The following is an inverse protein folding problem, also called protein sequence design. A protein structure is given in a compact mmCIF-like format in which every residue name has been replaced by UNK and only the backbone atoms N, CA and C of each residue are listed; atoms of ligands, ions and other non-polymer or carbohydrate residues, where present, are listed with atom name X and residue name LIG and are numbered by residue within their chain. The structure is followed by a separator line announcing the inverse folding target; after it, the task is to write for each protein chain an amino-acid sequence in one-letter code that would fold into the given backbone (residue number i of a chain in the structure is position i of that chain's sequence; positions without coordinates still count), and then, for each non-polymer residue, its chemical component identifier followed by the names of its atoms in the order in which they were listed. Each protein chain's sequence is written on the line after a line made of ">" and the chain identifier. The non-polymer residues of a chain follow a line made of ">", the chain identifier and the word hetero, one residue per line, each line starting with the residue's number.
data_IF_090237869443
#
_entry.id   IF_090237869443
#
_cell.length_a   1.000
_cell.length_b   1.000
_cell.length_c   1.000
_cell.angle_alpha   90.00
_cell.angle_beta   90.00
_cell.angle_gamma   90.00
#
_symmetry.space_group_name_H-M   'P 1'
#
loop_
_entity.id
_entity.type
_entity.pdbx_description
1 polymer ?
#
# COMPACT_ATOMS: atom_id res chain seq x y z
N UNK A 1 -9.69 16.63 9.60
CA UNK A 1 -9.78 15.71 9.89
C UNK A 1 -11.21 14.96 9.12
N UNK A 2 -11.03 14.74 8.53
CA UNK A 2 -12.70 14.01 7.34
C UNK A 2 -13.36 12.77 8.08
N UNK A 3 -13.74 13.01 9.04
CA UNK A 3 -14.49 11.70 9.85
C UNK A 3 -15.17 11.10 8.98
N UNK A 4 -16.13 11.81 8.32
CA UNK A 4 -16.48 10.55 7.13
C UNK A 4 -15.40 9.53 6.41
N UNK A 5 -14.39 10.05 6.34
CA UNK A 5 -13.28 9.39 5.37
C UNK A 5 -12.72 8.63 6.80
N UNK A 6 -12.31 8.90 7.53
CA UNK A 6 -12.24 7.97 9.23
C UNK A 6 -13.47 6.50 8.86
N UNK A 7 -14.71 6.67 9.21
CA UNK A 7 -15.76 5.98 9.12
C UNK A 7 -15.70 5.06 7.81
N UNK A 8 -15.91 5.90 6.89
CA UNK A 8 -15.41 4.99 5.74
C UNK A 8 -13.95 3.79 5.57
N UNK A 9 -13.47 4.35 5.88
CA UNK A 9 -12.10 3.29 6.17
C UNK A 9 -12.41 2.63 7.31
N UNK A 10 -12.74 2.58 7.93
CA UNK A 10 -13.04 1.61 9.32
C UNK A 10 -13.80 0.90 8.56
N UNK A 11 -15.15 1.15 7.61
CA UNK A 11 -15.99 0.04 7.25
C UNK A 11 -15.20 -1.21 6.02
N UNK A 12 -14.08 -0.79 5.90
CA UNK A 12 -13.20 -2.04 4.50
C UNK A 12 -12.15 -2.58 5.27
N UNK A 13 -12.28 -2.62 6.78
CA UNK A 13 -10.88 -3.31 7.74
C UNK A 13 -11.92 -4.89 8.00
N UNK A 14 -10.86 -5.66 7.42
CA UNK A 14 -11.40 -7.07 8.12
C UNK A 14 -12.17 -7.33 9.02
N UNK A 15 -13.02 -8.00 9.02
CA UNK A 15 -13.72 -7.88 10.71
C UNK A 15 -12.91 -8.78 11.68
N UNK A 16 -11.77 -9.62 11.39
CA UNK A 16 -10.81 -9.74 12.22
C UNK A 16 -10.13 -8.54 12.81
N UNK A 17 -9.73 -7.53 12.16
CA UNK A 17 -9.08 -6.84 12.94
C UNK A 17 -10.23 -5.41 13.14
N UNK A 18 -11.06 -5.20 13.11
CA UNK A 18 -12.31 -4.60 13.78
C UNK A 18 -12.12 -5.23 15.36
N UNK A 19 -12.53 -6.12 15.64
CA UNK A 19 -12.53 -7.05 16.66
C UNK A 19 -10.98 -7.20 17.69
N UNK A 20 -9.87 -7.26 17.23
CA UNK A 20 -8.78 -7.02 17.84
C UNK A 20 -8.68 -5.59 17.78
N UNK A 21 -8.74 -4.62 17.23
CA UNK A 21 -8.63 -3.40 17.90
C UNK A 21 -9.51 -3.28 19.14
N UNK A 22 -10.80 -3.39 18.13
CA UNK A 22 -11.65 -3.08 19.38
C UNK A 22 -11.59 -3.63 21.01
N UNK A 23 -11.11 -4.97 21.30
CA UNK A 23 -10.29 -5.78 22.04
C UNK A 23 -9.25 -4.64 22.86
N UNK A 24 -8.34 -4.54 22.13
CA UNK A 24 -7.02 -3.38 22.67
C UNK A 24 -7.99 -1.94 23.06
N UNK A 25 -9.37 -1.20 22.57
CA UNK A 25 -9.37 -0.84 23.00
C UNK A 25 -10.65 -0.56 24.58
N UNK A 26 -10.95 -1.74 24.42
CA UNK A 26 -11.24 -2.41 25.97
C UNK A 26 -10.68 -2.16 26.86
N UNK A 27 -9.44 -3.35 26.47
CA UNK A 27 -8.16 -3.40 27.33
C UNK A 27 -7.83 -2.13 27.83
N UNK A 28 -7.52 -0.79 26.87
CA UNK A 28 -7.12 0.51 27.24
C UNK A 28 -7.91 1.21 28.34
N UNK A 29 -9.27 0.57 28.28
CA UNK A 29 -10.58 1.65 28.99
C UNK A 29 -10.63 1.05 30.20
N UNK A 30 -10.50 -0.44 30.17
CA UNK A 30 -10.22 -0.95 31.17
C UNK A 30 -9.30 -1.15 32.13
N UNK A 31 -8.28 -1.06 32.15
CA UNK A 31 -6.82 -0.44 32.25
C UNK A 31 -6.69 0.71 33.16
N UNK A 32 -7.41 1.76 31.70
CA UNK A 32 -7.26 3.32 32.89
C UNK A 32 -8.16 3.24 33.89
N UNK A 33 -9.68 2.95 33.23
CA UNK A 33 -10.42 2.66 34.43
C UNK A 33 -10.32 1.98 35.70
N UNK A 34 -9.33 0.65 36.00
CA UNK A 34 -8.76 0.15 36.90
C UNK A 34 -7.27 1.12 38.15
N UNK A 35 -6.84 1.75 37.09
CA UNK A 35 -6.02 3.31 37.73
C UNK A 35 -6.56 4.18 38.64
N UNK A 36 -8.48 4.85 38.03
CA UNK A 36 -8.79 5.52 38.19
C UNK A 36 -9.52 5.25 39.54
N UNK A 37 -9.92 3.53 39.83
CA UNK A 37 -11.16 3.20 40.58
C UNK A 37 -9.33 2.46 41.73
N UNK A 38 -8.19 2.37 41.68
CA UNK A 38 -7.22 2.33 42.52
C UNK A 38 -6.91 3.70 43.28
N UNK A 39 -6.90 4.71 42.62
CA UNK A 39 -6.86 6.01 43.22
C UNK A 39 -7.59 6.58 43.81
N UNK A 40 -8.80 6.30 43.33
CA UNK A 40 -10.39 6.78 44.01
C UNK A 40 -10.39 6.52 45.62
N UNK A 41 -9.38 5.14 45.43
CA UNK A 41 -9.53 4.10 46.87
C UNK A 41 -8.79 4.60 47.31
N UNK A 42 -7.38 4.82 47.24
CA UNK A 42 -6.16 5.31 47.77
C UNK A 42 -6.43 6.78 48.77
N UNK A 43 -7.18 7.77 47.83
CA UNK A 43 -7.22 9.04 48.14
C UNK A 43 -8.73 9.39 49.17
N UNK A 44 -9.37 8.26 48.92
CA UNK A 44 -11.03 7.89 49.93
C UNK A 44 -10.32 7.66 51.15
N UNK A 45 -9.36 6.66 51.33
CA UNK A 45 -8.82 6.35 52.75
C UNK A 45 -8.42 7.79 53.33
N UNK A 46 -7.86 8.59 52.68
CA UNK A 46 -7.26 9.72 53.56
C UNK A 46 -8.26 10.72 53.13
N UNK A 47 -9.75 10.85 53.33
CA UNK A 47 -10.49 11.91 53.35
C UNK A 47 -9.88 13.23 52.14
N UNK A 48 -9.51 12.65 51.12
CA UNK A 48 -9.04 13.27 49.72
C UNK A 48 -9.80 12.81 48.68
N UNK A 49 -10.62 12.18 48.46
CA UNK A 49 -11.71 11.79 47.41
C UNK A 49 -12.72 13.11 46.79
N UNK A 50 -12.77 14.03 47.32
CA UNK A 50 -13.24 15.05 46.48
C UNK A 50 -12.26 16.09 45.78
N UNK A 51 -10.98 16.54 46.48
CA UNK A 51 -9.87 16.98 45.95
C UNK A 51 -9.37 15.96 44.85
N UNK A 52 -9.15 14.93 44.93
CA UNK A 52 -8.47 13.78 44.17
C UNK A 52 -9.54 13.93 42.63
N UNK A 53 -10.87 13.82 42.92
CA UNK A 53 -11.83 14.54 41.14
C UNK A 53 -11.44 15.07 40.77
N UNK A 54 -11.49 16.58 41.83
CA UNK A 54 -11.39 18.23 41.49
C UNK A 54 -10.20 18.11 40.41
N UNK A 55 -9.20 17.52 40.83
CA UNK A 55 -7.99 17.81 40.26
C UNK A 55 -7.67 17.04 38.91
N UNK A 56 -8.25 15.92 38.74
CA UNK A 56 -8.63 15.32 37.44
C UNK A 56 -9.82 15.59 36.47
N UNK A 57 -10.61 16.12 36.91
CA UNK A 57 -11.20 17.00 35.92
C UNK A 57 -10.62 18.15 35.51
N UNK A 58 -9.61 19.25 36.43
CA UNK A 58 -8.64 20.15 36.19
C UNK A 58 -7.22 19.62 35.29
N UNK A 59 -7.11 18.81 35.12
CA UNK A 59 -6.31 17.93 34.68
C UNK A 59 -6.87 17.99 33.41
N UNK A 60 -7.77 17.28 33.08
CA UNK A 60 -8.56 17.15 31.84
C UNK A 60 -9.07 18.27 31.01
N UNK A 61 -9.69 19.04 31.82
CA UNK A 61 -10.48 19.88 30.91
C UNK A 61 -8.96 21.40 30.62
N UNK A 62 -8.25 21.57 31.95
CA UNK A 62 -7.69 23.27 32.09
C UNK A 62 -6.04 22.53 31.47
N UNK A 63 -5.90 21.37 32.17
CA UNK A 63 -4.32 21.51 32.70
C UNK A 63 -3.76 20.75 31.03
N UNK A 64 -4.27 19.63 30.39
CA UNK A 64 -4.09 18.74 29.37
C UNK A 64 -4.10 19.71 28.37
N UNK A 65 -5.19 20.67 27.76
CA UNK A 65 -5.10 21.76 26.78
C UNK A 65 -4.30 22.96 27.16
N UNK A 66 -4.41 23.31 27.98
CA UNK A 66 -3.32 23.99 28.40
C UNK A 66 -1.36 23.84 27.92
N UNK A 67 -1.07 22.45 28.62
CA UNK A 67 -0.03 21.55 27.95
C UNK A 67 0.23 21.78 26.75
N UNK A 68 -0.61 21.04 26.05
CA UNK A 68 -0.98 20.90 24.24
C UNK A 68 -1.09 21.88 23.64
N UNK A 69 -1.83 23.20 24.32
CA UNK A 69 -1.68 24.48 23.85
C UNK A 69 0.35 24.99 23.43
N UNK A 70 0.69 24.77 24.53
CA UNK A 70 2.00 25.38 24.86
C UNK A 70 3.18 24.85 24.00
N UNK A 71 2.91 22.99 23.91
CA UNK A 71 3.49 22.48 22.74
C UNK A 71 3.48 22.86 21.41
N UNK A 72 1.92 22.94 20.94
CA UNK A 72 1.74 22.89 19.71
C UNK A 72 1.76 24.43 19.22
N UNK A 73 1.41 25.36 19.65
CA UNK A 73 1.46 26.82 19.45
C UNK A 73 2.64 27.25 18.98
N UNK A 74 3.47 26.54 20.37
CA UNK A 74 5.37 26.75 19.72
C UNK A 74 6.20 26.62 18.69
N UNK A 75 5.51 25.60 18.19
CA UNK A 75 5.83 24.74 16.78
C UNK A 75 4.91 25.41 15.99
N UNK A 76 3.50 25.71 15.93
CA UNK A 76 3.04 27.03 14.74
C UNK A 76 3.91 27.95 14.69
N UNK A 77 4.45 28.50 15.58
CA UNK A 77 4.67 30.03 15.42
C UNK A 77 6.14 30.09 14.22
N UNK A 78 6.67 28.88 14.38
CA UNK A 78 8.16 28.47 13.80
C UNK A 78 8.11 27.75 12.92
N UNK A 79 8.23 28.41 10.94
CA UNK A 79 8.95 27.49 9.96
C UNK A 79 10.39 27.65 9.79
N UNK A 80 10.35 26.25 9.41
CA UNK A 80 11.90 26.25 8.71
C UNK A 80 12.35 24.74 10.16
N UNK A 81 13.71 24.60 9.63
CA UNK A 81 14.59 23.17 9.90
C UNK A 81 14.49 23.49 11.69
N UNK A 82 14.75 24.75 12.24
CA UNK A 82 14.17 25.55 13.41
C UNK A 82 13.60 24.60 13.98
N UNK A 83 12.24 24.74 13.59
CA UNK A 83 10.71 24.47 14.18
C UNK A 83 10.80 23.41 15.25
N UNK A 84 11.80 21.83 14.63
CA UNK A 84 11.81 20.79 15.23
C UNK A 84 12.81 21.11 16.33
N UNK A 85 13.51 21.92 16.54
CA UNK A 85 14.13 22.29 17.73
C UNK A 85 13.34 22.69 18.42
N UNK A 86 12.63 23.74 18.34
CA UNK A 86 11.59 24.31 19.15
C UNK A 86 10.61 23.60 19.66
N UNK A 87 10.23 22.57 18.63
CA UNK A 87 9.03 21.97 19.04
C UNK A 87 9.38 20.38 19.91
N UNK A 88 11.14 20.52 19.86
CA UNK A 88 11.75 19.50 21.19
C UNK A 88 11.52 20.09 22.57
N UNK A 89 12.19 21.10 22.43
CA UNK A 89 12.71 22.28 23.66
C UNK A 89 11.06 22.35 24.32
N UNK A 90 9.46 22.88 23.39
CA UNK A 90 8.67 22.72 24.14
C UNK A 90 7.75 21.12 25.11
N UNK A 91 8.45 20.21 23.99
CA UNK A 91 7.94 19.17 24.41
C UNK A 91 8.64 18.02 25.33
N UNK A 92 9.81 18.81 25.63
CA UNK A 92 10.78 17.70 26.75
C UNK A 92 11.04 18.95 27.89
N UNK A 93 10.80 20.30 27.77
CA UNK A 93 11.24 20.87 28.83
C UNK A 93 9.32 22.08 29.40
N UNK A 94 9.03 22.83 28.60
CA UNK A 94 7.69 23.50 28.78
C UNK A 94 6.66 22.71 29.20
N UNK A 95 6.21 21.56 28.13
CA UNK A 95 5.41 20.81 28.66
C UNK A 95 5.40 20.03 30.31
N UNK A 96 6.41 19.17 30.23
CA UNK A 96 6.51 18.80 31.29
C UNK A 96 6.52 19.97 33.03
N UNK A 97 6.65 20.95 32.24
CA UNK A 97 7.01 22.23 33.33
C UNK A 97 5.25 22.34 33.64
N UNK A 98 4.90 22.83 32.59
CA UNK A 98 3.21 22.84 32.84
C UNK A 98 2.30 22.32 33.29
N UNK A 99 2.71 21.32 33.17
CA UNK A 99 2.31 19.62 33.76
C UNK A 99 2.55 19.40 35.11
N UNK A 100 3.74 18.96 35.36
CA UNK A 100 3.52 19.27 37.01
C UNK A 100 3.82 20.08 37.79
N UNK A 101 4.09 21.26 37.19
CA UNK A 101 4.02 22.43 38.16
C UNK A 101 2.74 22.95 38.13
N UNK A 102 1.60 22.83 37.26
CA UNK A 102 0.01 23.29 37.56
C UNK A 102 -0.46 21.93 38.48
N UNK A 103 0.18 20.76 37.83
CA UNK A 103 -0.52 19.92 39.39
C UNK A 103 -0.35 20.08 40.59
N UNK A 104 0.81 20.33 40.40
CA UNK A 104 1.81 20.98 42.20
C UNK A 104 0.51 22.25 42.59
N UNK A 105 0.69 23.23 41.57
CA UNK A 105 0.10 24.27 42.04
C UNK A 105 -1.29 23.91 42.40
N UNK A 106 -2.37 23.37 41.62
CA UNK A 106 -3.41 23.07 41.65
C UNK A 106 -3.78 21.74 42.75
N UNK A 107 -3.06 21.24 43.05
CA UNK A 107 -2.91 20.05 44.18
C UNK A 107 -2.95 20.92 45.61
N UNK A 108 -2.18 22.00 45.64
CA UNK A 108 -1.86 22.80 46.63
C UNK A 108 -3.21 23.74 47.20
N UNK A 109 -4.21 24.32 46.10
CA UNK A 109 -5.02 24.93 46.15
C UNK A 109 -6.52 24.37 46.63
N UNK A 110 -6.54 23.11 46.56
CA UNK A 110 -7.80 22.20 46.80
C UNK A 110 -7.16 22.10 48.80
N UNK A 111 -8.95 21.50 49.10
CA UNK A 111 -9.29 21.45 50.58
C UNK A 111 -9.78 19.97 50.76
N UNK A 112 -9.10 19.07 51.06
CA UNK A 112 -8.43 18.86 51.94
C UNK A 112 -6.71 19.05 50.47
N UNK A 113 -5.54 19.64 50.72
CA UNK A 113 -4.43 20.18 49.68
C UNK A 113 -3.44 18.56 49.65
N UNK A 114 -3.07 18.30 48.78
CA UNK A 114 -2.26 17.18 48.30
C UNK A 114 -0.82 17.55 48.42
N UNK A 115 -0.28 16.99 49.18
CA UNK A 115 1.33 16.52 49.34
C UNK A 115 2.12 16.92 48.19
N UNK A 116 3.20 17.17 48.02
CA UNK A 116 3.87 17.58 46.97
C UNK A 116 4.25 16.26 46.20
N UNK A 117 4.46 14.49 46.94
CA UNK A 117 4.56 13.35 46.77
C UNK A 117 2.98 13.09 45.80
N UNK A 118 2.12 12.84 46.40
CA UNK A 118 0.76 13.17 46.02
C UNK A 118 0.52 13.69 44.76
N UNK A 119 0.76 14.87 44.63
CA UNK A 119 0.56 16.20 43.63
C UNK A 119 1.10 15.73 41.93
N UNK A 120 2.86 14.89 42.61
CA UNK A 120 3.19 14.05 41.25
C UNK A 120 2.79 13.34 41.30
N UNK A 121 2.68 12.25 41.89
CA UNK A 121 1.66 10.95 41.71
C UNK A 121 0.92 10.84 40.51
N UNK A 122 -0.23 12.30 40.94
CA UNK A 122 -1.28 12.51 40.02
C UNK A 122 -0.81 13.01 38.63
N UNK A 123 -0.35 13.63 38.72
CA UNK A 123 0.68 14.20 37.09
C UNK A 123 1.13 13.20 36.54
N UNK A 124 1.96 12.04 36.90
CA UNK A 124 2.37 11.46 36.71
C UNK A 124 1.70 9.61 36.05
N UNK A 125 0.75 9.60 36.88
CA UNK A 125 -0.80 8.67 36.62
C UNK A 125 -1.63 9.20 35.01
N UNK A 126 -1.76 10.60 35.23
CA UNK A 126 -2.44 10.94 34.04
C UNK A 126 -1.96 11.03 33.02
N UNK A 127 -0.17 10.99 32.88
CA UNK A 127 0.31 11.16 31.71
C UNK A 127 0.33 9.47 31.53
N UNK A 128 0.73 8.67 32.66
CA UNK A 128 0.27 7.09 32.38
C UNK A 128 -1.22 7.09 31.24
N UNK A 129 -2.19 7.02 31.63
CA UNK A 129 -3.55 7.32 31.12
C UNK A 129 -3.41 7.35 30.10
N UNK A 130 -2.75 8.61 29.05
CA UNK A 130 -3.05 9.06 28.13
C UNK A 130 -1.59 8.58 27.13
N UNK A 131 -0.62 8.01 27.55
CA UNK A 131 0.32 7.33 27.10
C UNK A 131 -0.76 6.00 26.84
N UNK A 132 -0.71 5.62 27.40
CA UNK A 132 -1.73 4.00 26.98
C UNK A 132 -1.39 3.37 26.41
N UNK A 133 -2.88 4.38 25.94
CA UNK A 133 -3.38 3.87 23.73
C UNK A 133 -2.26 3.45 23.28
N UNK A 134 -1.15 4.17 23.26
CA UNK A 134 -0.58 4.42 22.31
C UNK A 134 0.56 3.38 22.68
N UNK A 135 1.16 3.22 23.94
CA UNK A 135 1.84 2.44 23.91
C UNK A 135 1.38 0.78 24.16
N UNK A 136 0.04 0.29 23.99
CA UNK A 136 -0.72 -0.56 23.57
C UNK A 136 -0.88 -1.13 22.45
N UNK A 137 -1.10 0.19 21.90
CA UNK A 137 -1.37 0.27 19.75
C UNK A 137 -0.15 -0.67 19.50
N UNK A 138 1.38 -0.04 19.81
CA UNK A 138 2.86 0.08 19.54
C UNK A 138 2.83 -1.28 19.58
N UNK A 139 2.70 -2.34 21.19
CA UNK A 139 2.42 -3.54 20.81
C UNK A 139 1.70 -4.52 20.21
N UNK A 140 0.62 -4.52 20.50
CA UNK A 140 -0.37 -4.94 19.64
C UNK A 140 -0.58 -5.01 18.39
N UNK A 141 0.68 -3.74 17.15
CA UNK A 141 0.20 -3.50 15.94
C UNK A 141 1.11 -5.01 15.08
N UNK A 142 2.30 -4.99 15.85
CA UNK A 142 2.98 -6.46 15.21
C UNK A 142 2.01 -7.60 15.37
N UNK A 143 1.63 -7.85 16.34
CA UNK A 143 0.62 -9.27 16.59
C UNK A 143 -0.47 -9.83 15.86
N UNK A 144 -1.31 -8.50 15.50
CA UNK A 144 -2.28 -8.02 15.20
C UNK A 144 -2.06 -8.29 13.52
N UNK A 145 -1.21 -7.22 13.31
CA UNK A 145 -1.27 -7.49 11.77
C UNK A 145 -0.49 -8.72 11.40
N UNK A 146 0.39 -9.89 11.97
CA UNK A 146 0.81 -11.07 11.86
C UNK A 146 -0.57 -12.05 11.68
N UNK A 147 -0.93 -11.84 12.44
CA UNK A 147 -2.79 -12.72 12.90
C UNK A 147 -3.33 -12.12 11.75
N UNK A 148 -3.91 -11.08 10.93
CA UNK A 148 -4.63 -10.17 9.79
C UNK A 148 -3.90 -11.45 8.86
N UNK A 149 -3.08 -10.68 8.78
CA UNK A 149 -2.10 -11.32 7.56
C UNK A 149 -1.67 -13.40 7.28
N UNK A 150 -1.73 -13.73 8.66
CA UNK A 150 -1.90 -15.27 8.08
C UNK A 150 -3.54 -15.87 8.35
N UNK A 151 -4.19 -15.18 8.66
CA UNK A 151 -5.63 -15.65 8.25
C UNK A 151 -5.92 -15.06 6.56
N UNK A 152 -5.54 -14.22 5.93
CA UNK A 152 -5.66 -14.17 5.14
C UNK A 152 -4.83 -14.76 4.15
N UNK A 153 -3.67 -15.21 4.01
CA UNK A 153 -3.18 -16.24 3.99
C UNK A 153 -3.46 -17.60 3.95
N UNK A 154 -4.30 -17.97 5.23
CA UNK A 154 -4.67 -19.16 5.16
C UNK A 154 -6.02 -19.56 4.16
N UNK A 155 -6.73 -18.41 4.27
CA UNK A 155 -7.98 -18.15 3.42
C UNK A 155 -7.64 -18.57 2.35
N UNK A 156 -6.83 -18.07 1.52
CA UNK A 156 -5.88 -18.06 -0.09
C UNK A 156 -5.28 -19.58 -0.74
N UNK A 157 -4.61 -20.27 0.83
CA UNK A 157 -4.13 -21.53 0.47
C UNK A 157 -5.14 -22.28 0.45
N UNK A 158 -6.28 -22.29 1.28
CA UNK A 158 -7.57 -22.99 1.04
C UNK A 158 -8.60 -22.70 0.60
N UNK A 159 -8.74 -21.86 -0.43
CA UNK A 159 -9.66 -21.58 -1.32
C UNK A 159 -9.52 -22.47 -2.08
N UNK A 160 -11.23 -23.18 -2.61
CA UNK A 160 -11.10 -24.71 -3.15
C UNK A 160 -10.98 -24.07 -4.30
N UNK A 161 -10.48 -24.88 -5.49
CA UNK A 161 -10.25 -25.07 -6.91
C UNK A 161 -11.55 -25.25 -7.67
N UNK A 162 -11.25 -24.12 -8.41
CA UNK A 162 -12.69 -24.09 -9.15
C UNK A 162 -11.99 -23.94 -10.84
N UNK A 163 -13.43 -23.71 -11.63
CA UNK A 163 -13.03 -24.05 -12.83
C UNK A 163 -12.24 -22.66 -13.39
N UNK A 164 -11.45 -22.32 -14.44
CA UNK A 164 -11.52 -20.77 -14.97
C UNK A 164 -12.16 -19.81 -15.71
N UNK A 165 -13.05 -19.48 -15.35
CA UNK A 165 -14.22 -18.61 -16.04
C UNK A 165 -13.43 -17.67 -17.30
N UNK A 166 -12.55 -17.65 -17.70
CA UNK A 166 -11.86 -17.18 -18.51
C UNK A 166 -11.88 -17.52 -20.17
N UNK A 167 -12.66 -17.17 -21.12
CA UNK A 167 -12.09 -17.61 -22.03
C UNK A 167 -10.83 -17.36 -22.83
N UNK A 168 -9.87 -18.49 -22.76
CA UNK A 168 -8.49 -18.54 -23.14
C UNK A 168 -8.50 -18.45 -24.58
N UNK A 169 -7.51 -17.45 -24.84
CA UNK A 169 -7.35 -16.99 -26.43
C UNK A 169 -6.13 -18.20 -26.88
N UNK A 170 -6.15 -18.38 -28.18
CA UNK A 170 -4.80 -18.94 -28.37
C UNK A 170 -3.58 -18.35 -28.16
N UNK A 171 -2.10 -19.24 -27.69
CA UNK A 171 -0.88 -18.55 -27.78
C UNK A 171 -0.47 -17.97 -29.50
N UNK A 172 -0.39 -16.78 -29.67
CA UNK A 172 0.49 -16.51 -30.43
C UNK A 172 1.78 -16.44 -30.44
N UNK A 173 2.67 -16.52 -31.63
CA UNK A 173 3.87 -16.66 -31.81
C UNK A 173 4.12 -15.75 -32.48
N UNK A 174 5.25 -14.90 -32.00
CA UNK A 174 6.36 -13.71 -33.07
C UNK A 174 7.56 -14.03 -32.97
N UNK A 175 8.40 -13.31 -34.13
CA UNK A 175 9.98 -13.21 -34.10
C UNK A 175 10.23 -11.68 -33.60
N UNK A 176 11.24 -11.63 -32.53
CA UNK A 176 11.67 -10.15 -32.45
C UNK A 176 12.79 -10.48 -32.29
N UNK A 177 13.80 -9.72 -33.12
CA UNK A 177 15.25 -9.27 -33.07
C UNK A 177 16.12 -8.92 -31.81
N UNK A 178 16.91 -9.98 -31.45
CA UNK A 178 17.95 -9.70 -30.38
C UNK A 178 17.51 -11.31 -29.46
N UNK A 179 16.18 -11.13 -29.05
CA UNK A 179 14.90 -12.11 -28.25
C UNK A 179 15.13 -13.41 -29.24
N UNK A 180 14.42 -13.66 -30.04
CA UNK A 180 14.03 -14.71 -30.88
C UNK A 180 12.49 -14.93 -30.96
N UNK A 181 11.87 -15.93 -30.44
CA UNK A 181 10.37 -16.33 -30.37
C UNK A 181 10.23 -15.73 -29.02
N UNK A 182 8.97 -15.07 -29.42
CA UNK A 182 8.19 -14.72 -28.19
C UNK A 182 6.60 -15.00 -28.43
N UNK A 183 6.44 -15.64 -26.94
CA UNK A 183 4.37 -15.54 -26.97
C UNK A 183 3.89 -14.46 -26.27
N UNK A 184 2.67 -14.84 -26.87
CA UNK A 184 1.66 -13.76 -26.40
C UNK A 184 0.30 -14.53 -26.04
N UNK A 185 -0.71 -14.37 -24.81
CA UNK A 185 -1.58 -15.02 -24.77
C UNK A 185 -2.90 -14.53 -23.99
N UNK A 186 -4.04 -14.26 -24.37
CA UNK A 186 -5.10 -13.36 -23.71
C UNK A 186 -6.02 -13.84 -22.98
N UNK A 187 -6.37 -13.50 -22.22
CA UNK A 187 -7.39 -14.17 -21.47
C UNK A 187 -8.19 -13.31 -21.13
N UNK A 188 -9.92 -13.57 -21.42
CA UNK A 188 -10.66 -12.55 -21.54
C UNK A 188 -11.62 -12.51 -20.30
N UNK A 189 -12.38 -12.05 -19.64
CA UNK A 189 -12.79 -12.30 -18.10
C UNK A 189 -14.32 -12.09 -18.88
N UNK A 190 -15.57 -12.91 -18.30
CA UNK A 190 -16.72 -12.65 -18.59
C UNK A 190 -16.96 -11.14 -17.53
N UNK A 191 -18.47 -11.06 -18.26
CA UNK A 191 -19.31 -9.67 -18.12
C UNK A 191 -19.35 -9.84 -16.51
N UNK A 192 -18.94 -8.38 -15.88
CA UNK A 192 -19.45 -8.36 -14.22
C UNK A 192 -18.48 -9.68 -13.27
N UNK A 193 -17.27 -10.53 -14.11
CA UNK A 193 -16.18 -11.12 -13.28
C UNK A 193 -15.58 -9.85 -12.79
N UNK A 194 -15.23 -10.06 -10.93
CA UNK A 194 -13.91 -9.37 -10.49
C UNK A 194 -12.72 -10.30 -9.75
N UNK A 195 -11.63 -10.59 -11.18
CA UNK A 195 -10.18 -10.66 -9.88
C UNK A 195 -10.11 -9.91 -8.84
N UNK A 196 -9.79 -10.65 -7.76
CA UNK A 196 -9.23 -9.88 -6.33
C UNK A 196 -8.02 -10.16 -6.12
N UNK A 197 -6.90 -11.18 -7.10
CA UNK A 197 -5.76 -11.75 -6.60
C UNK A 197 -5.21 -12.43 -7.57
N UNK A 198 -3.86 -11.77 -8.04
CA UNK A 198 -3.46 -12.93 -9.14
C UNK A 198 -1.50 -13.32 -8.19
N UNK A 199 -1.51 -15.01 -7.83
CA UNK A 199 -0.43 -15.40 -7.63
C UNK A 199 0.69 -15.67 -8.91
N UNK A 200 1.98 -15.56 -8.54
CA UNK A 200 2.62 -15.97 -10.07
C UNK A 200 3.52 -17.68 -8.70
N UNK A 201 3.73 -18.54 -9.78
CA UNK A 201 4.81 -19.58 -9.49
C UNK A 201 5.99 -19.19 -9.92
N UNK A 202 7.17 -18.98 -8.59
CA UNK A 202 8.75 -18.83 -9.18
C UNK A 202 9.11 -20.27 -8.36
N UNK A 203 9.96 -21.08 -9.23
CA UNK A 203 10.33 -22.36 -8.44
C UNK A 203 9.29 -22.97 -7.48
N UNK A 204 9.03 -23.50 -6.69
CA UNK A 204 8.25 -24.02 -5.71
C UNK A 204 7.01 -22.75 -5.23
N UNK A 205 7.74 -21.69 -5.58
CA UNK A 205 6.83 -20.84 -4.38
C UNK A 205 6.12 -20.02 -4.56
N UNK A 206 4.42 -19.86 -4.41
CA UNK A 206 3.26 -19.00 -4.90
C UNK A 206 3.79 -17.52 -4.20
N UNK A 207 3.91 -16.36 -4.91
CA UNK A 207 3.94 -14.93 -4.95
C UNK A 207 3.36 -13.97 -5.39
N UNK A 208 2.47 -13.32 -4.18
CA UNK A 208 1.84 -12.44 -4.83
C UNK A 208 2.32 -11.35 -5.79
N UNK A 209 1.42 -10.48 -7.31
CA UNK A 209 2.21 -10.06 -8.05
C UNK A 209 1.59 -8.69 -7.68
N UNK A 210 0.85 -8.26 -6.71
CA UNK A 210 0.40 -6.92 -6.81
C UNK A 210 1.74 -5.94 -6.53
N UNK A 211 2.53 -6.62 -5.75
CA UNK A 211 3.70 -5.49 -5.34
C UNK A 211 5.12 -5.94 -7.01
N UNK A 212 4.92 -6.64 -7.73
CA UNK A 212 5.96 -7.12 -8.44
C UNK A 212 5.84 -6.23 -9.64
N UNK A 213 6.94 -5.87 -10.14
CA UNK A 213 7.37 -5.06 -10.87
C UNK A 213 8.29 -5.39 -12.54
N UNK A 214 7.87 -6.69 -12.48
CA UNK A 214 8.65 -7.90 -13.55
C UNK A 214 8.07 -8.89 -13.99
N UNK A 215 6.06 -8.33 -14.08
CA UNK A 215 5.16 -9.46 -14.77
C UNK A 215 5.54 -9.71 -15.81
N UNK A 216 4.95 -11.10 -16.35
CA UNK A 216 4.86 -11.88 -17.50
C UNK A 216 3.93 -11.69 -18.23
N UNK A 217 2.63 -10.19 -17.68
CA UNK A 217 1.15 -10.38 -18.01
C UNK A 217 1.30 -8.80 -17.48
N UNK A 218 -0.06 -8.49 -17.65
CA UNK A 218 -0.87 -6.93 -17.69
C UNK A 218 -2.36 -7.21 -17.26
N UNK A 219 -3.19 -6.05 -16.85
CA UNK A 219 -4.27 -6.47 -16.96
C UNK A 219 -4.89 -5.22 -17.65
N UNK A 220 -6.34 -5.53 -18.40
CA UNK A 220 -6.78 -4.61 -19.10
C UNK A 220 -8.31 -4.84 -18.44
N UNK A 221 -8.67 -3.86 -17.05
CA UNK A 221 -9.19 -4.28 -16.33
C UNK A 221 -8.93 -5.51 -15.85
N UNK A 222 -10.45 -6.03 -16.20
CA UNK A 222 -10.50 -7.87 -15.91
C UNK A 222 -9.65 -8.87 -16.61
N UNK A 223 -9.65 -8.39 -17.91
CA UNK A 223 -8.33 -9.55 -18.80
C UNK A 223 -7.05 -9.23 -18.35
N UNK A 224 -6.78 -10.27 -18.58
CA UNK A 224 -5.05 -10.54 -18.73
C UNK A 224 -4.94 -10.84 -19.96
N UNK A 225 -3.22 -10.20 -20.11
CA UNK A 225 -2.28 -10.13 -21.67
C UNK A 225 -0.85 -11.01 -21.36
N UNK A 226 -0.47 -12.12 -21.20
CA UNK A 226 0.62 -12.54 -21.27
C UNK A 226 0.96 -12.12 -22.24
N UNK A 227 2.77 -12.04 -21.78
CA UNK A 227 3.53 -12.01 -22.72
C UNK A 227 5.05 -12.29 -22.16
N UNK A 228 5.74 -13.42 -23.16
CA UNK A 228 7.00 -14.21 -22.28
C UNK A 228 7.94 -14.71 -23.75
N UNK A 229 9.30 -14.08 -23.61
CA UNK A 229 10.13 -15.11 -24.11
C UNK A 229 9.93 -16.60 -24.32
N UNK A 230 10.42 -17.49 -25.26
CA UNK A 230 10.37 -18.56 -25.63
C UNK A 230 11.92 -19.19 -24.79
N UNK A 231 12.53 -18.33 -24.12
CA UNK A 231 13.91 -18.75 -23.24
C UNK A 231 13.42 -18.10 -21.51
N UNK A 232 12.38 -17.51 -21.32
CA UNK A 232 11.68 -17.56 -20.22
C UNK A 232 10.92 -18.92 -19.79
N UNK A 233 10.97 -18.83 -18.35
CA UNK A 233 9.27 -20.16 -17.67
C UNK A 233 8.66 -19.88 -18.50
N UNK A 234 7.28 -20.83 -19.11
CA UNK A 234 5.52 -20.14 -19.41
C UNK A 234 5.66 -20.00 -17.68
N UNK A 235 4.90 -18.88 -18.01
CA UNK A 235 4.00 -18.28 -16.98
C UNK A 235 2.82 -19.23 -16.47
N UNK A 236 3.38 -19.43 -15.30
CA UNK A 236 1.89 -20.17 -13.92
C UNK A 236 1.50 -19.24 -13.20
N UNK A 237 -0.23 -18.98 -13.23
CA UNK A 237 -0.33 -18.69 -12.81
C UNK A 237 -1.65 -18.94 -11.67
N UNK A 238 -1.91 -18.48 -10.35
CA UNK A 238 -3.19 -18.73 -9.72
C UNK A 238 -3.91 -17.59 -9.36
N UNK A 239 -5.30 -17.72 -10.09
CA UNK A 239 -6.09 -16.81 -9.96
C UNK A 239 -7.37 -16.82 -9.11
N UNK A 240 -7.59 -15.71 -8.36
CA UNK A 240 -8.45 -15.48 -7.25
C UNK A 240 -9.39 -14.48 -7.31
N UNK A 241 -10.89 -15.46 -7.34
CA UNK A 241 -12.12 -14.48 -7.08
C UNK A 241 -13.46 -15.51 -6.46
N UNK A 242 -14.44 -14.55 -6.57
CA UNK A 242 -15.31 -15.04 -5.68
C UNK A 242 -16.54 -15.57 -6.49
N UNK A 243 -17.14 -16.41 -6.08
CA UNK A 243 -18.31 -17.46 -6.73
C UNK A 243 -19.34 -17.43 -5.53
N UNK A 244 -20.28 -17.04 -5.89
CA UNK A 244 -21.48 -16.97 -4.83
C UNK A 244 -20.88 -16.71 -3.23
N UNK A 245 -20.12 -15.38 -2.79
CA UNK A 245 -19.73 -14.73 -1.84
C UNK A 245 -18.33 -15.95 -1.44
N UNK A 246 -18.16 -17.11 -2.02
CA UNK A 246 -16.90 -17.78 -1.36
C UNK A 246 -15.77 -17.66 -2.22
N UNK A 247 -14.71 -17.47 -2.07
CA UNK A 247 -13.45 -16.89 -2.66
C UNK A 247 -13.10 -18.64 -2.73
N UNK A 248 -12.54 -18.57 -4.04
CA UNK A 248 -12.02 -19.86 -5.43
C UNK A 248 -10.92 -19.51 -5.80
N UNK A 249 -10.04 -20.43 -6.70
CA UNK A 249 -9.06 -20.10 -7.18
C UNK A 249 -9.17 -21.26 -8.10
N UNK A 250 -8.63 -20.57 -9.53
CA UNK A 250 -7.78 -21.62 -10.52
C UNK A 250 -6.57 -21.34 -10.54
N UNK A 251 -5.46 -22.46 -11.12
CA UNK A 251 -4.32 -22.30 -11.11
C UNK A 251 -4.68 -22.56 -12.95
N UNK A 252 -3.48 -21.88 -13.60
CA UNK A 252 -3.52 -21.26 -15.06
C UNK A 252 -1.92 -21.47 -15.38
N UNK A 253 -1.84 -22.28 -16.83
CA UNK A 253 -0.33 -22.63 -17.21
C UNK A 253 -0.91 -22.17 -18.89
N UNK A 254 -0.33 -21.52 -19.64
CA UNK A 254 -0.17 -21.97 -21.43
C UNK A 254 0.12 -22.97 -21.93
N UNK A 255 -0.98 -23.88 -22.83
CA UNK A 255 -0.54 -25.04 -22.76
C UNK A 255 -0.22 -25.22 -24.26
N UNK A 256 0.40 -25.53 -24.67
CA UNK A 256 1.44 -26.20 -26.14
C UNK A 256 0.44 -26.42 -27.20
N UNK A 257 -1.14 -27.28 -26.73
CA UNK A 257 -2.53 -27.64 -27.12
C UNK A 257 -3.13 -26.39 -27.62
N UNK A 258 -2.98 -25.19 -27.44
CA UNK A 258 -3.36 -23.68 -27.36
C UNK A 258 -2.81 -23.34 -28.39
N UNK A 259 -1.71 -23.56 -28.99
CA UNK A 259 -0.52 -22.98 -29.79
C UNK A 259 -0.99 -22.73 -31.79
N UNK A 260 -1.37 -21.19 -31.43
CA UNK A 260 -1.77 -21.09 -33.29
C UNK A 260 -1.05 -21.35 -34.25
N UNK A 261 -1.03 -22.47 -34.59
CA UNK A 261 -0.41 -23.68 -36.09
C UNK A 261 -0.23 -22.24 -37.00
N UNK A 262 0.01 -20.89 -37.05
CA UNK A 262 0.03 -20.31 -37.98
C UNK A 262 1.80 -19.96 -37.83
N UNK A 263 2.54 -19.62 -38.90
CA UNK A 263 3.96 -19.68 -39.06
C UNK A 263 4.37 -17.99 -38.10
N UNK A 264 5.38 -18.36 -37.08
CA UNK A 264 5.39 -17.22 -36.31
C UNK A 264 5.82 -15.66 -36.92
N UNK A 265 5.13 -14.83 -36.92
CA UNK A 265 4.91 -13.55 -37.48
C UNK A 265 6.05 -12.70 -37.06
N UNK A 266 6.40 -11.85 -37.36
CA UNK A 266 7.37 -10.71 -37.48
C UNK A 266 6.37 -9.70 -36.08
N UNK A 267 7.43 -9.52 -34.95
CA UNK A 267 6.99 -8.57 -33.96
C UNK A 267 6.68 -7.29 -34.35
N UNK A 268 6.56 -6.29 -35.19
CA UNK A 268 6.39 -4.85 -35.45
C UNK A 268 5.37 -4.35 -34.52
N UNK A 269 5.79 -2.85 -34.50
CA UNK A 269 4.97 -1.63 -33.62
C UNK A 269 4.61 -0.64 -34.58
N UNK A 270 3.22 -0.22 -34.81
CA UNK A 270 3.01 0.73 -35.37
C UNK A 270 3.47 1.87 -34.24
N UNK A 271 3.73 3.20 -34.89
CA UNK A 271 4.16 4.72 -34.54
C UNK A 271 3.04 5.66 -34.68
N UNK A 272 2.65 6.39 -34.09
CA UNK A 272 1.90 7.37 -34.20
C UNK A 272 2.55 8.69 -33.51
N UNK A 273 2.06 10.10 -33.95
CA UNK A 273 2.84 11.15 -33.27
C UNK A 273 2.58 11.40 -31.83
N UNK A 274 1.46 10.72 -31.10
CA UNK A 274 1.22 10.71 -29.51
C UNK A 274 1.06 9.19 -28.98
N UNK A 275 1.54 8.44 -29.70
CA UNK A 275 1.62 7.23 -29.36
C UNK A 275 2.35 6.24 -30.34
N UNK A 276 2.09 4.45 -29.75
CA UNK A 276 1.97 3.38 -30.40
C UNK A 276 1.04 2.67 -30.37
N UNK A 277 0.97 1.24 -31.48
CA UNK A 277 0.25 0.49 -32.24
C UNK A 277 0.82 -0.87 -31.75
N UNK A 278 0.70 -1.62 -30.44
CA UNK A 278 1.65 -2.82 -31.03
C UNK A 278 0.84 -3.82 -31.16
N UNK A 279 1.10 -5.26 -31.91
CA UNK A 279 0.17 -6.34 -32.75
C UNK A 279 -0.43 -6.49 -31.85
N UNK A 280 -0.20 -7.02 -29.93
CA UNK A 280 -0.77 -7.47 -29.37
C UNK A 280 -0.67 -6.49 -28.02
N UNK A 281 -1.51 -6.61 -26.89
CA UNK A 281 -0.79 -6.19 -25.40
C UNK A 281 0.26 -6.32 -25.14
N UNK A 282 0.99 -5.34 -24.60
CA UNK A 282 2.49 -5.29 -23.84
C UNK A 282 2.03 -4.97 -22.55
N UNK A 283 2.79 -5.49 -21.88
CA UNK A 283 2.49 -5.27 -20.33
C UNK A 283 3.52 -4.06 -19.76
N UNK A 284 3.43 -3.22 -19.50
CA UNK A 284 3.88 -2.03 -18.85
C UNK A 284 5.49 -2.35 -18.64
N UNK A 285 5.76 -2.99 -17.65
CA UNK A 285 6.50 -3.31 -17.11
C UNK A 285 7.45 -3.99 -17.63
N UNK A 286 7.13 -4.28 -19.11
CA UNK A 286 8.66 -5.17 -20.09
C UNK A 286 8.81 -4.21 -20.60
N UNK A 287 7.98 -2.80 -21.17
CA UNK A 287 8.84 -1.52 -22.02
C UNK A 287 9.40 -0.35 -21.62
N UNK A 288 9.83 -0.08 -22.20
CA UNK A 288 10.64 1.50 -22.57
C UNK A 288 10.32 2.09 -23.46
N UNK A 289 9.80 3.45 -23.60
CA UNK A 289 9.54 4.03 -25.14
C UNK A 289 10.72 5.27 -24.94
N UNK A 290 11.20 5.58 -26.27
CA UNK A 290 12.23 6.24 -26.21
C UNK A 290 11.70 7.49 -27.00
N UNK A 291 11.97 8.93 -26.90
CA UNK A 291 12.14 10.16 -27.32
C UNK A 291 12.99 11.04 -27.73
N UNK A 292 13.03 11.95 -28.75
CA UNK A 292 14.32 12.70 -28.20
C UNK A 292 14.22 13.79 -27.39
N UNK A 293 15.27 13.72 -26.75
CA UNK A 293 15.44 14.89 -25.29
C UNK A 293 16.69 16.20 -26.49
N UNK A 294 16.98 15.86 -27.72
CA UNK A 294 18.01 16.31 -28.21
C UNK A 294 17.48 15.79 -29.58
N UNK A 295 18.21 16.75 -30.29
CA UNK A 295 18.08 15.90 -31.97
C UNK A 295 19.14 14.74 -32.05
N UNK A 296 20.41 14.51 -31.58
CA UNK A 296 21.39 13.37 -31.35
C UNK A 296 20.81 12.24 -29.67
N UNK A 297 19.93 12.61 -29.60
CA UNK A 297 19.74 11.89 -28.02
C UNK A 297 18.76 11.42 -27.66
N UNK A 298 18.63 10.26 -27.82
CA UNK A 298 17.58 9.49 -26.84
C UNK A 298 17.40 9.45 -25.51
N UNK A 299 16.08 9.15 -25.22
CA UNK A 299 16.05 9.48 -23.43
C UNK A 299 14.85 7.82 -23.81
N UNK A 300 15.23 6.78 -22.85
CA UNK A 300 14.33 5.64 -22.88
C UNK A 300 13.79 6.15 -21.48
N UNK A 301 12.55 6.16 -21.28
CA UNK A 301 11.38 6.53 -20.23
C UNK A 301 10.42 4.70 -20.22
N UNK A 302 10.94 4.39 -18.98
CA UNK A 302 10.37 3.38 -18.34
C UNK A 302 8.81 3.79 -18.10
N UNK A 303 8.28 2.84 -18.64
CA UNK A 303 6.43 2.87 -18.56
C UNK A 303 6.09 2.72 -17.04
N UNK A 304 7.00 1.53 -15.86
CA UNK A 304 6.20 1.65 -14.67
C UNK A 304 6.35 2.43 -13.87
N UNK A 305 7.00 3.58 -13.99
CA UNK A 305 6.69 4.89 -13.23
C UNK A 305 5.31 5.50 -14.11
N UNK A 306 3.84 5.54 -13.27
CA UNK A 306 2.85 6.03 -13.92
C UNK A 306 2.96 7.19 -13.79
N UNK A 307 2.32 8.13 -15.09
CA UNK A 307 2.05 9.20 -15.36
C UNK A 307 0.72 9.75 -14.79
N UNK A 308 0.57 11.09 -14.19
CA UNK A 308 -0.57 11.41 -13.91
C UNK A 308 -1.37 11.22 -14.66
N UNK A 309 -2.90 9.91 -13.77
CA UNK A 309 -4.22 9.84 -14.40
C UNK A 309 -3.90 8.81 -14.84
N UNK A 310 -2.71 7.37 -14.90
CA UNK A 310 -2.44 6.30 -15.43
C UNK A 310 -2.45 5.39 -13.35
N UNK A 311 -3.22 3.95 -13.99
CA UNK A 311 -3.31 3.15 -12.63
C UNK A 311 -2.71 2.05 -12.96
N UNK A 312 -2.20 1.74 -11.81
CA UNK A 312 -1.67 0.15 -12.04
C UNK A 312 -2.69 -1.00 -12.43
N UNK A 313 -4.16 -0.99 -11.88
CA UNK A 313 -5.18 -1.29 -12.67
C UNK A 313 -5.18 -1.68 -14.29
N UNK A 314 -4.56 -0.60 -14.53
CA UNK A 314 -5.13 -0.70 -16.17
C UNK A 314 -3.18 -1.42 -16.65
N UNK A 315 -2.58 -1.73 -16.56
CA UNK A 315 -1.14 -1.40 -16.68
C UNK A 315 -0.59 -2.35 -18.12
N UNK A 316 -1.58 -2.36 -19.02
CA UNK A 316 -1.06 -2.96 -20.78
C UNK A 316 -0.97 -1.25 -21.47
N UNK A 317 -0.07 -1.66 -22.46
CA UNK A 317 -0.06 -0.63 -23.66
C UNK A 317 -0.86 -2.19 -24.44
N UNK A 318 -2.02 -1.02 -24.72
CA UNK A 318 -3.05 -1.78 -25.71
C UNK A 318 -2.30 -0.86 -27.85
N UNK A 319 -2.97 -1.84 -28.00
CA UNK A 319 -3.23 -1.21 -29.28
C UNK A 319 -4.09 0.28 -29.75
N UNK A 320 -3.55 1.62 -29.98
CA UNK A 320 -4.17 2.75 -29.54
C UNK A 320 -3.24 3.27 -28.25
N UNK A 321 -2.45 2.95 -27.47
CA UNK A 321 -1.59 3.53 -26.29
C UNK A 321 -1.28 4.36 -26.82
N UNK A 322 -1.57 5.35 -26.20
CA UNK A 322 -1.55 7.35 -25.96
C UNK A 322 -0.16 7.80 -24.87
N UNK A 323 0.61 8.02 -25.32
CA UNK A 323 1.16 8.82 -23.95
C UNK A 323 0.69 10.09 -23.53
N UNK A 324 0.28 10.23 -22.20
CA UNK A 324 -0.11 11.29 -21.61
C UNK A 324 0.88 12.46 -21.11
N UNK A 325 1.98 12.60 -21.70
CA UNK A 325 2.91 13.71 -21.49
C UNK A 325 3.44 14.23 -23.31
N UNK A 326 2.49 13.04 -24.34
CA UNK A 326 3.24 13.11 -25.59
C UNK A 326 3.29 14.37 -26.02
N UNK A 327 2.65 15.74 -25.50
CA UNK A 327 2.85 17.21 -25.78
C UNK A 327 3.90 17.56 -25.46
N UNK A 328 4.84 17.04 -24.67
CA UNK A 328 6.07 17.54 -24.42
C UNK A 328 7.03 17.06 -24.29
N UNK A 329 6.95 15.41 -24.50
CA UNK A 329 7.83 14.19 -24.91
C UNK A 329 8.10 14.32 -26.85
N UNK A 330 7.38 14.84 -27.21
CA UNK A 330 7.64 14.46 -29.05
C UNK A 330 6.57 13.01 -29.08
N UNK A 331 7.18 12.58 -30.61
CA UNK A 331 6.77 11.73 -31.24
C UNK A 331 7.37 10.29 -30.77
N UNK A 332 6.91 9.20 -30.03
CA UNK A 332 7.99 8.03 -29.55
C UNK A 332 8.83 7.02 -30.83
N UNK A 333 10.41 7.30 -30.54
CA UNK A 333 11.39 7.01 -31.27
C UNK A 333 11.54 5.57 -31.90
N UNK A 334 11.61 4.65 -30.27
CA UNK A 334 11.75 3.13 -30.35
C UNK A 334 10.89 2.71 -28.87
N UNK A 335 10.78 1.61 -29.40
CA UNK A 335 10.34 0.81 -28.22
C UNK A 335 11.18 -0.50 -27.79
N UNK A 336 11.62 -0.18 -26.92
CA UNK A 336 12.45 -1.17 -26.13
C UNK A 336 11.52 -2.57 -25.16
N UNK A 337 11.75 -3.69 -25.67
CA UNK A 337 11.29 -4.52 -24.93
C UNK A 337 12.18 -5.14 -23.75
N UNK A 338 11.70 -5.72 -22.71
CA UNK A 338 12.87 -6.37 -22.02
C UNK A 338 12.03 -8.01 -21.53
N UNK A 339 13.28 -8.86 -21.22
CA UNK A 339 12.76 -10.14 -21.03
C UNK A 339 13.42 -10.51 -19.86
N UNK A 340 13.07 -11.43 -19.08
CA UNK A 340 14.10 -11.85 -17.74
C UNK A 340 13.89 -13.26 -17.55
N UNK A 341 15.10 -13.90 -17.97
CA UNK A 341 15.50 -15.37 -18.39
C UNK A 341 15.00 -16.10 -16.67
N UNK A 342 16.30 -15.38 -16.08
CA UNK A 342 16.34 -16.35 -14.73
C UNK A 342 17.80 -14.57 -13.87
N UNK A 343 17.31 -15.19 -12.76
CA UNK A 343 17.79 -14.04 -11.80
C UNK A 343 19.58 -14.00 -11.70
N UNK A 344 20.06 -15.07 -12.42
CA UNK A 344 21.66 -14.95 -13.03
C UNK A 344 21.79 -14.49 -14.03
N UNK A 345 21.08 -14.66 -15.10
CA UNK A 345 20.99 -14.05 -17.09
C UNK A 345 20.93 -13.19 -17.27
N UNK A 346 21.85 -12.46 -18.01
CA UNK A 346 21.70 -11.30 -18.33
C UNK A 346 20.09 -10.83 -19.01
N UNK A 347 19.33 -10.08 -18.81
CA UNK A 347 17.90 -10.04 -19.49
C UNK A 347 18.53 -10.05 -21.06
N UNK A 348 17.15 -10.38 -22.06
CA UNK A 348 17.15 -10.38 -23.08
C UNK A 348 16.24 -9.00 -23.50
N UNK A 349 17.10 -7.60 -24.32
CA UNK A 349 16.40 -6.32 -25.00
C UNK A 349 16.34 -6.64 -26.11
N UNK A 350 14.94 -6.14 -26.83
CA UNK A 350 15.03 -5.83 -28.30
C UNK A 350 14.37 -4.15 -28.33
N UNK A 351 14.94 -3.74 -29.42
CA UNK A 351 14.76 -2.59 -29.84
C UNK A 351 13.95 -2.55 -30.88
N UNK A 352 13.06 -2.11 -31.05
CA UNK A 352 12.10 -1.60 -31.91
C UNK A 352 11.88 0.15 -32.30
N UNK A 353 12.71 0.40 -33.63
CA UNK A 353 12.34 1.87 -34.09
C UNK A 353 11.49 1.98 -35.04
N UNK A 354 11.52 3.32 -35.16
CA UNK A 354 10.11 4.02 -35.69
C UNK A 354 11.01 4.07 -37.28
N UNK A 355 10.25 3.83 -38.29
CA UNK A 355 10.76 3.84 -39.66
C UNK A 355 11.29 4.84 -39.89
N UNK A 356 12.55 5.48 -40.89
CA UNK A 356 12.87 6.48 -40.91
C UNK A 356 11.94 7.18 -42.36
N UNK A 357 10.92 6.62 -43.06
CA UNK A 357 9.89 7.32 -43.75
C UNK A 357 8.98 7.89 -42.97
N UNK A 358 8.81 7.55 -41.65
CA UNK A 358 7.61 8.32 -40.48
C UNK A 358 8.29 9.05 -39.52
N UNK A 359 9.67 9.60 -39.58
CA UNK A 359 10.39 10.21 -38.77
C UNK A 359 9.84 12.01 -38.75
#
# INVERSE_FOLDING_TARGET
>A
MDFDFFLKSLDHLPLFDKWAWGAVGIAVLGAAGLILVGERRYFAARDKAGSWLSLRLLSLFILLPLTAGVIVMTSLAMSGPEALAYFYFALLVLGPLVWFAGHALCGRLLRPAFSKGESRFMAASGLFILILPFLTATVAQGLIFQASHGLSQSALRNAPAAALPYAIGPVQHFTLPTVGLIHTQSLIAPAGFELERIDRKVGEHWSDTATSTRDLFCRDGQNLHLMWSAREAAPMLRLYWRRNGQRVKADFVPTSTTVDPAEPAEFSIGFRPDGIDPPVPIPRSRASIAYFVSPDRLYFNSLNPLQPGETFANDCIMPGYKRVAWAKEGPPQAVALMFFQRADAPYLRAEIRRPADQQ
#
